data_IF_541532594321
#
_entry.id   IF_541532594321
#
_cell.length_a   1.000
_cell.length_b   1.000
_cell.length_c   1.000
_cell.angle_alpha   90.00
_cell.angle_beta   90.00
_cell.angle_gamma   90.00
#
_symmetry.space_group_name_H-M   'P 1'
#
loop_
_entity.id
_entity.type
_entity.pdbx_description
1 polymer ?
#
# COMPACT_ATOMS: atom_id res chain seq x y z
N UNK A 1 -5.15 13.14 -10.40
CA UNK A 1 -5.44 12.48 -9.06
C UNK A 1 -6.97 11.68 -9.20
N UNK A 2 -6.73 10.43 -9.29
CA UNK A 2 -7.49 8.99 -9.21
C UNK A 2 -7.43 8.69 -7.39
N UNK A 3 -8.93 8.44 -7.35
CA UNK A 3 -9.52 7.96 -5.99
C UNK A 3 -10.36 6.97 -6.07
N UNK A 4 -10.23 5.51 -5.41
CA UNK A 4 -12.13 4.22 -5.33
C UNK A 4 -11.33 3.82 -4.15
N UNK A 5 -12.28 3.49 -3.73
CA UNK A 5 -12.78 2.43 -2.74
C UNK A 5 -13.77 1.21 -3.49
N UNK A 6 -12.98 0.21 -2.72
CA UNK A 6 -13.14 -1.68 -2.85
C UNK A 6 -13.42 -2.06 -1.28
N UNK A 7 -14.17 -2.31 -0.98
CA UNK A 7 -14.38 -3.15 0.35
C UNK A 7 -14.15 -2.12 1.82
N UNK A 8 -12.75 -2.61 2.18
CA UNK A 8 -12.56 -2.06 2.98
C UNK A 8 -11.35 -1.21 2.91
N UNK A 9 -10.96 -1.18 1.87
CA UNK A 9 -9.68 -0.78 0.57
C UNK A 9 -9.81 0.93 -0.05
N UNK A 10 -9.27 1.67 0.12
CA UNK A 10 -9.42 2.89 -0.26
C UNK A 10 -7.87 3.25 -1.05
N UNK A 11 -8.16 3.44 -2.47
CA UNK A 11 -6.51 3.47 -3.26
C UNK A 11 -6.50 4.72 -3.90
N UNK A 12 -5.49 5.39 -3.70
CA UNK A 12 -5.33 6.58 -4.28
C UNK A 12 -4.01 6.82 -5.14
N UNK A 13 -4.32 7.09 -6.66
CA UNK A 13 -3.21 7.27 -7.49
C UNK A 13 -2.90 8.35 -8.11
N UNK A 14 -1.74 9.30 -7.87
CA UNK A 14 -1.25 10.31 -7.87
C UNK A 14 -0.47 10.26 -9.29
N UNK A 15 -0.28 11.07 -10.75
CA UNK A 15 1.02 11.43 -11.52
C UNK A 15 1.12 12.34 -11.61
N UNK A 16 2.54 12.87 -11.20
CA UNK A 16 2.87 13.81 -11.26
C UNK A 16 4.58 13.97 -11.62
N UNK A 17 5.02 15.08 -12.81
CA UNK A 17 6.27 15.11 -13.15
C UNK A 17 6.54 14.02 -13.67
N UNK A 18 6.02 13.36 -14.38
CA UNK A 18 6.19 11.97 -14.86
C UNK A 18 5.74 10.70 -14.13
N UNK A 19 6.09 10.81 -12.67
CA UNK A 19 5.89 9.82 -11.66
C UNK A 19 4.62 9.28 -11.06
N UNK A 20 4.27 7.89 -10.69
CA UNK A 20 3.05 7.57 -10.05
C UNK A 20 3.32 7.38 -8.99
N UNK A 21 2.71 7.91 -8.38
CA UNK A 21 2.42 7.87 -6.51
C UNK A 21 0.86 6.70 -6.24
N UNK A 22 1.34 5.90 -5.60
CA UNK A 22 0.43 4.41 -5.34
C UNK A 22 0.31 4.58 -3.89
N UNK A 23 -0.72 4.75 -2.96
CA UNK A 23 -0.94 4.73 -2.13
C UNK A 23 -2.22 3.61 -1.69
N UNK A 24 -2.40 2.51 -1.17
CA UNK A 24 -3.40 1.83 -0.27
C UNK A 24 -3.37 2.07 1.16
N UNK A 25 -4.98 2.09 1.64
CA UNK A 25 -5.34 2.39 2.62
C UNK A 25 -6.13 0.96 3.44
N UNK A 26 -5.91 0.05 3.80
CA UNK A 26 -6.86 -0.77 4.43
C UNK A 26 -7.47 0.13 5.73
N UNK A 27 -8.57 0.11 5.80
CA UNK A 27 -9.53 0.91 6.86
C UNK A 27 -9.97 0.01 8.00
N UNK A 28 -9.64 0.22 9.19
CA UNK A 28 -10.27 -0.61 10.14
C UNK A 28 -10.92 0.02 11.30
N UNK A 29 -11.89 -0.61 12.04
CA UNK A 29 -12.73 0.49 12.70
C UNK A 29 -11.74 0.63 14.32
N UNK A 30 -10.98 -0.05 14.67
CA UNK A 30 -9.70 0.64 15.50
C UNK A 30 -8.51 0.46 15.14
N UNK A 31 -7.84 1.52 15.97
CA UNK A 31 -6.75 1.55 15.62
C UNK A 31 -5.79 0.16 16.61
N UNK A 32 -5.16 -0.69 15.66
CA UNK A 32 -4.15 -1.31 16.66
C UNK A 32 -2.40 -0.47 15.87
N UNK A 33 -1.55 -0.26 17.49
CA UNK A 33 -0.38 0.42 17.23
C UNK A 33 0.52 -0.73 17.22
N UNK A 34 0.10 -1.88 17.02
CA UNK A 34 1.31 -2.71 16.91
C UNK A 34 1.04 -3.21 15.84
N UNK A 35 0.05 -3.31 14.86
CA UNK A 35 -0.22 -3.67 13.32
C UNK A 35 0.81 -2.97 12.33
N UNK A 36 0.95 -1.53 12.48
CA UNK A 36 2.49 -1.02 11.89
C UNK A 36 3.75 -1.82 12.45
N UNK A 37 4.02 -2.25 13.56
CA UNK A 37 5.26 -3.70 13.67
C UNK A 37 5.16 -4.33 12.99
N UNK A 38 4.12 -5.07 13.27
CA UNK A 38 3.95 -6.43 12.53
C UNK A 38 4.05 -6.37 11.15
N UNK A 39 3.39 -5.43 10.91
CA UNK A 39 3.19 -5.00 9.07
C UNK A 39 5.00 -4.98 8.96
N UNK A 40 5.73 -4.13 9.56
CA UNK A 40 7.18 -3.60 9.17
C UNK A 40 8.17 -5.19 9.19
N UNK A 41 7.96 -5.77 10.32
CA UNK A 41 8.68 -7.36 10.71
C UNK A 41 7.94 -7.93 9.10
N UNK A 42 6.66 -8.12 9.31
CA UNK A 42 6.75 -9.18 7.95
C UNK A 42 6.67 -8.36 6.40
N UNK A 43 7.25 -7.77 6.39
CA UNK A 43 7.30 -6.44 4.74
C UNK A 43 8.79 -7.63 4.34
N UNK A 44 8.56 -8.06 3.23
CA UNK A 44 9.94 -7.99 2.47
C UNK A 44 9.97 -7.14 0.85
N UNK A 45 11.02 -6.78 1.22
CA UNK A 45 11.06 -6.01 -0.31
C UNK A 45 11.40 -6.85 -1.87
N UNK A 46 11.57 -7.79 -1.69
CA UNK A 46 11.75 -8.62 -2.95
C UNK A 46 10.33 -8.91 -3.90
N UNK A 47 9.23 -8.28 -2.38
CA UNK A 47 8.35 -9.08 -2.88
C UNK A 47 7.36 -7.90 -3.85
N UNK A 48 8.16 -6.44 -3.65
CA UNK A 48 7.79 -5.19 -4.43
C UNK A 48 8.55 -4.95 -5.49
N UNK A 49 9.34 -5.97 -6.35
CA UNK A 49 10.31 -5.81 -7.68
C UNK A 49 11.44 -4.73 -7.13
N UNK A 50 11.53 -4.55 -5.66
CA UNK A 50 13.11 -3.66 -4.76
C UNK A 50 12.22 -2.34 -4.97
N UNK A 51 11.02 -1.72 -5.26
CA UNK A 51 10.73 -0.53 -5.16
C UNK A 51 10.31 -0.51 -3.70
N UNK A 52 10.91 0.65 -3.32
CA UNK A 52 10.69 0.85 -1.72
C UNK A 52 9.23 1.21 -1.52
N UNK A 53 8.50 0.47 -0.53
CA UNK A 53 7.41 1.01 0.41
C UNK A 53 7.28 1.76 1.53
N UNK A 54 6.65 2.55 1.83
CA UNK A 54 6.46 3.41 2.97
C UNK A 54 5.25 2.48 3.71
N UNK A 55 4.95 2.31 4.78
CA UNK A 55 4.26 1.81 5.62
C UNK A 55 3.60 3.26 6.74
N UNK A 56 2.72 3.06 7.24
CA UNK A 56 1.78 4.32 7.89
C UNK A 56 0.95 3.52 8.87
N UNK A 57 0.72 4.49 9.86
CA UNK A 57 -0.73 4.26 10.78
C UNK A 57 -1.58 5.13 10.79
N UNK A 58 -2.45 5.52 9.98
CA UNK A 58 -3.51 6.24 9.81
C UNK A 58 -4.48 6.06 11.09
N UNK A 59 -4.99 7.06 11.62
CA UNK A 59 -6.06 7.12 12.31
C UNK A 59 -7.40 6.21 12.43
N UNK A 60 -7.38 5.74 10.66
CA UNK A 60 -8.67 4.69 10.76
C UNK A 60 -8.61 3.79 9.84
N UNK A 61 -7.11 3.44 10.25
CA UNK A 61 -5.84 2.23 9.69
C UNK A 61 -4.54 1.83 8.83
N UNK A 62 -4.22 0.91 8.43
CA UNK A 62 -2.75 0.77 8.01
C UNK A 62 -2.91 1.04 6.49
N UNK A 63 -1.56 2.22 6.04
CA UNK A 63 -1.71 2.89 4.84
C UNK A 63 0.14 2.26 4.16
N UNK A 64 -0.25 1.68 3.15
CA UNK A 64 1.09 1.46 2.04
C UNK A 64 1.08 1.94 0.79
N UNK A 65 2.15 2.55 0.84
CA UNK A 65 2.84 3.75 -0.39
C UNK A 65 3.62 3.23 -0.95
N UNK A 66 4.14 4.20 -2.42
CA UNK A 66 5.42 3.58 -3.04
C UNK A 66 5.42 5.03 -4.33
N UNK A 67 6.42 5.08 -4.82
CA UNK A 67 6.87 6.23 -5.91
C UNK A 67 7.35 5.11 -6.87
N UNK A 68 7.52 4.46 -7.95
CA UNK A 68 8.33 3.77 -8.80
C UNK A 68 9.26 4.69 -9.67
N UNK A 69 10.18 4.18 -10.34
CA UNK A 69 10.86 5.27 -11.05
C UNK A 69 9.87 5.93 -12.29
N UNK A 70 10.61 6.90 -12.89
CA UNK A 70 10.30 7.52 -13.80
C UNK A 70 9.76 6.68 -15.47
N UNK A 71 10.93 5.80 -15.63
CA UNK A 71 10.62 5.04 -16.38
C UNK A 71 9.95 3.55 -15.95
N UNK A 72 9.24 2.96 -15.29
CA UNK A 72 8.14 2.45 -14.80
C UNK A 72 7.62 1.95 -15.99
N UNK A 73 6.88 1.31 -16.04
CA UNK A 73 5.75 0.20 -17.21
C UNK A 73 4.45 0.83 -16.04
N UNK A 74 3.52 0.98 -16.44
CA UNK A 74 2.17 0.50 -16.37
C UNK A 74 1.61 -0.69 -15.75
N UNK A 75 2.31 -1.32 -16.21
CA UNK A 75 2.07 -3.30 -15.58
C UNK A 75 2.80 -3.38 -14.60
N UNK A 76 4.11 -2.74 -13.83
CA UNK A 76 4.67 -2.71 -12.89
C UNK A 76 4.00 -1.96 -11.75
N UNK A 77 3.49 -0.84 -12.50
CA UNK A 77 2.41 0.02 -11.22
C UNK A 77 1.00 -0.94 -11.21
N UNK A 78 0.23 -1.17 -11.89
CA UNK A 78 -0.87 -2.58 -11.30
C UNK A 78 -0.36 -3.44 -10.60
N UNK A 79 0.85 -4.36 -11.11
CA UNK A 79 1.62 -5.40 -9.74
C UNK A 79 1.60 -5.11 -8.50
N UNK A 80 2.10 -3.57 -8.76
CA UNK A 80 2.52 -3.21 -7.39
C UNK A 80 1.22 -2.80 -6.33
N UNK A 81 0.08 -2.32 -6.98
CA UNK A 81 -1.19 -2.11 -6.52
C UNK A 81 -1.52 -3.33 -6.19
N UNK A 82 -1.88 -4.77 -6.75
CA UNK A 82 -1.99 -5.65 -6.33
C UNK A 82 -1.52 -6.29 -5.13
N UNK A 83 -0.08 -6.05 -5.41
CA UNK A 83 1.00 -6.96 -3.89
C UNK A 83 0.72 -6.13 -2.78
N UNK A 84 0.62 -4.52 -2.75
CA UNK A 84 -0.09 -3.39 -1.61
C UNK A 84 -1.57 -4.25 -0.92
N UNK A 85 -2.49 -4.16 -2.45
CA UNK A 85 -3.56 -4.61 -1.34
C UNK A 85 -3.48 -6.20 -0.70
N UNK A 86 -2.59 -7.10 -1.56
CA UNK A 86 -2.60 -8.52 -0.58
C UNK A 86 -1.84 -8.26 0.36
N UNK A 87 -0.47 -7.68 0.37
CA UNK A 87 -0.01 -7.19 1.70
C UNK A 87 -0.68 -7.25 2.90
N UNK A 88 -1.55 -6.28 2.88
CA UNK A 88 -2.56 -5.12 3.86
C UNK A 88 -3.35 -6.13 4.25
N UNK A 89 -3.84 -6.94 3.19
CA UNK A 89 -5.06 -8.25 3.69
C UNK A 89 -4.35 -8.86 4.31
N UNK A 90 -2.89 -9.38 4.45
CA UNK A 90 -2.47 -10.26 4.76
C UNK A 90 -2.07 -10.09 6.43
N UNK A 91 -1.92 -8.47 6.55
CA UNK A 91 -2.08 -7.95 8.22
C UNK A 91 -2.91 -8.20 8.90
N UNK A 92 -4.51 -8.69 8.03
CA UNK A 92 -5.66 -8.91 8.91
C UNK A 92 -5.80 -9.88 9.51
N UNK A 93 -4.93 -10.18 10.71
CA UNK A 93 -5.43 -11.88 11.39
C UNK A 93 -6.72 -12.08 11.63
N UNK A 94 -7.60 -12.64 11.22
CA UNK A 94 -9.13 -13.18 11.29
C UNK A 94 -8.61 -13.70 13.05
N UNK A 95 -9.20 -12.83 13.84
CA UNK A 95 -9.42 -12.70 15.35
C UNK A 95 -10.84 -13.71 15.47
#
# INVERSE_FOLDING_TARGET
NMFWRQGQYETYLNYHNGRIHLCQILKQTFLDEELLFKALANWKPAAFQGIPQRLFLLRDGLAMSCSPPLSSSAELWLRLHHRQIKFLESQCVHG
#
